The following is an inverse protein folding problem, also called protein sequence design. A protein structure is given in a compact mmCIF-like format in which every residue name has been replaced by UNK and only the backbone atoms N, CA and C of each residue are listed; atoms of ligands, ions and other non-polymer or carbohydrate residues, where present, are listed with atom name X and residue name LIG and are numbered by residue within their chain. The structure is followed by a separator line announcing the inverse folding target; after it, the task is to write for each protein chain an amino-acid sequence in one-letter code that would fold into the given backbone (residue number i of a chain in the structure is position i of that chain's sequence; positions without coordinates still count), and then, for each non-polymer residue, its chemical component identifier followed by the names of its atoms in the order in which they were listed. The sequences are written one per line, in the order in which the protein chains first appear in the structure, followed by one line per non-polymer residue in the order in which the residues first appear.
data_IF_034672716889
#
_entry.id   IF_034672716889
#
_cell.length_a   1.000
_cell.length_b   1.000
_cell.length_c   1.000
_cell.angle_alpha   90.00
_cell.angle_beta   90.00
_cell.angle_gamma   90.00
#
_symmetry.space_group_name_H-M   'P 1'
#
loop_
_entity.id
_entity.type
_entity.pdbx_description
1 polymer ?
#
# COMPACT_ATOMS: atom_id res chain seq x y z
N UNK A 1 -1.24 16.96 9.77
CA UNK A 1 -0.61 16.39 9.07
C UNK A 1 -1.10 14.65 8.41
N UNK A 2 -1.22 14.34 7.12
CA UNK A 2 -1.38 13.36 6.46
C UNK A 2 -0.28 12.10 6.60
N UNK A 3 -0.28 10.94 6.75
CA UNK A 3 1.17 9.62 6.92
C UNK A 3 -0.03 8.62 6.56
N UNK A 4 0.66 8.24 5.31
CA UNK A 4 0.59 6.75 4.51
C UNK A 4 1.51 5.83 5.36
N UNK A 5 1.18 4.76 5.36
CA UNK A 5 2.36 3.62 5.96
C UNK A 5 2.23 2.39 5.20
N UNK A 6 3.27 2.27 4.53
CA UNK A 6 3.15 1.05 3.51
C UNK A 6 3.66 0.40 4.24
N UNK A 7 3.03 -1.06 4.41
CA UNK A 7 3.48 -2.09 4.60
C UNK A 7 4.12 -2.89 3.94
N UNK A 8 5.09 -3.20 3.61
CA UNK A 8 5.30 -4.22 2.02
C UNK A 8 5.70 -5.70 2.17
N UNK A 9 5.50 -6.29 3.75
CA UNK A 9 5.48 -7.58 3.70
C UNK A 9 4.23 -8.24 3.05
N UNK A 10 4.63 -9.00 1.59
CA UNK A 10 3.38 -9.87 0.89
C UNK A 10 3.30 -10.86 2.03
N UNK A 11 3.92 -11.52 2.82
CA UNK A 11 3.48 -12.85 3.78
C UNK A 11 2.03 -12.61 4.66
N UNK A 12 1.31 -13.30 4.54
CA UNK A 12 0.17 -13.70 5.37
C UNK A 12 0.19 -14.94 6.49
N UNK A 13 0.28 -14.80 7.74
CA UNK A 13 0.24 -13.42 8.88
C UNK A 13 1.47 -12.14 8.48
N UNK A 14 1.14 -11.20 8.12
CA UNK A 14 2.62 -9.81 8.19
C UNK A 14 3.23 -9.65 9.53
N UNK A 15 4.34 -9.96 9.78
CA UNK A 15 4.65 -9.48 11.21
C UNK A 15 5.35 -7.95 10.97
N UNK A 16 5.48 -7.33 10.36
CA UNK A 16 5.65 -6.19 9.11
C UNK A 16 4.13 -5.00 9.55
N UNK A 17 3.18 -6.03 9.20
CA UNK A 17 1.82 -4.79 9.39
C UNK A 17 1.25 -4.80 10.72
N UNK A 18 1.76 -6.21 11.55
CA UNK A 18 1.55 -5.99 12.61
C UNK A 18 2.18 -4.79 13.27
N UNK A 19 3.53 -4.80 12.68
CA UNK A 19 4.21 -3.47 13.57
C UNK A 19 3.86 -2.04 12.75
N UNK A 20 3.57 -1.88 11.84
CA UNK A 20 2.54 -0.49 10.99
C UNK A 20 1.45 -0.19 11.67
N UNK A 21 0.64 -1.36 12.19
CA UNK A 21 -0.70 -0.91 13.21
C UNK A 21 -0.23 -0.76 14.49
N UNK A 22 0.57 -1.09 15.30
CA UNK A 22 0.93 -0.66 16.41
C UNK A 22 1.35 1.65 16.33
N UNK A 23 2.42 1.56 14.67
CA UNK A 23 3.23 2.93 14.68
C UNK A 23 1.92 3.58 14.33
N UNK A 24 0.35 3.50 13.40
CA UNK A 24 -0.40 4.17 13.18
C UNK A 24 -1.59 4.69 14.46
N UNK A 25 -1.24 3.94 15.50
CA UNK A 25 -2.35 4.02 16.64
C UNK A 25 -1.67 4.81 17.83
N UNK A 26 -0.33 4.50 17.41
CA UNK A 26 0.68 5.49 18.72
C UNK A 26 0.77 6.71 17.70
N UNK A 27 0.32 7.32 16.74
CA UNK A 27 0.32 8.34 16.02
C UNK A 27 -0.63 9.02 16.33
N UNK A 28 -2.07 8.34 16.15
CA UNK A 28 -3.55 8.80 16.27
C UNK A 28 -4.00 8.72 17.99
N UNK A 29 -2.89 8.47 19.17
CA UNK A 29 -2.73 8.24 20.38
C UNK A 29 -1.78 9.79 20.99
N UNK A 30 -1.19 10.00 20.43
CA UNK A 30 -0.09 10.82 20.76
C UNK A 30 -0.17 12.69 20.15
N UNK A 31 -0.87 12.76 18.76
CA UNK A 31 -1.12 13.82 18.11
C UNK A 31 -2.74 13.88 17.54
N UNK A 32 -2.97 14.73 18.08
CA UNK A 32 -4.56 15.04 17.63
C UNK A 32 -4.74 15.28 16.05
N UNK A 33 -3.86 16.29 15.62
CA UNK A 33 -3.95 16.25 14.21
C UNK A 33 -3.17 16.07 13.06
N UNK A 34 -3.17 14.52 13.56
CA UNK A 34 -2.38 13.63 12.45
C UNK A 34 -2.97 12.33 12.28
N UNK A 35 -3.52 12.50 11.14
CA UNK A 35 -4.14 11.10 10.02
C UNK A 35 -3.46 10.57 10.12
N UNK A 36 -2.84 9.06 10.10
CA UNK A 36 -1.92 8.01 9.71
C UNK A 36 -3.38 6.87 9.40
N UNK A 37 -2.66 6.37 7.91
CA UNK A 37 -3.39 5.31 7.53
C UNK A 37 -2.08 4.27 7.52
N UNK A 38 -2.45 2.67 7.64
CA UNK A 38 -1.92 1.70 6.88
C UNK A 38 -2.33 1.38 5.81
N UNK A 39 -1.84 0.46 4.24
CA UNK A 39 -1.93 0.11 3.48
C UNK A 39 -0.91 -1.41 3.47
N UNK A 40 -1.44 -2.50 3.19
CA UNK A 40 -0.61 -3.89 3.69
C UNK A 40 -0.75 -4.42 2.08
N UNK A 41 0.75 -4.88 2.09
CA UNK A 41 0.83 -5.18 0.70
C UNK A 41 0.96 -6.88 0.65
N UNK A 42 0.34 -7.08 1.80
CA UNK A 42 0.15 -8.93 1.71
C UNK A 42 -1.14 -9.56 1.29
N UNK A 43 -2.38 -9.10 0.73
CA UNK A 43 -3.08 -9.33 0.34
C UNK A 43 -3.38 -8.45 -1.22
N UNK A 44 -2.26 -7.85 -1.83
CA UNK A 44 -2.58 -6.62 -2.65
C UNK A 44 -0.92 -6.54 -3.95
N UNK A 45 -1.47 -7.47 -4.48
CA UNK A 45 0.24 -7.51 -5.51
C UNK A 45 -0.25 -6.57 -6.00
N UNK A 46 0.64 -5.55 -6.33
CA UNK A 46 1.30 -4.78 -7.52
C UNK A 46 1.39 -5.47 -8.22
N UNK A 47 0.74 -5.17 -9.64
CA UNK A 47 0.69 -5.92 -11.36
C UNK A 47 2.79 -5.32 -11.03
N UNK A 48 3.12 -6.05 -11.86
CA UNK A 48 4.63 -6.37 -12.17
C UNK A 48 4.63 -5.17 -13.26
N UNK A 49 5.55 -4.61 -13.14
CA UNK A 49 6.07 -3.97 -14.66
C UNK A 49 6.19 -4.21 -15.75
N UNK A 50 5.56 -3.52 -16.52
CA UNK A 50 4.98 -3.99 -17.92
C UNK A 50 5.44 -2.96 -18.69
N UNK A 51 6.66 -2.95 -19.62
CA UNK A 51 6.65 -1.73 -20.77
C UNK A 51 5.43 -1.20 -22.01
N UNK A 52 5.05 -2.69 -22.34
CA UNK A 52 4.08 -2.52 -23.20
C UNK A 52 2.68 -1.63 -22.66
N UNK A 53 2.50 -0.94 -21.37
CA UNK A 53 1.52 -0.09 -20.64
C UNK A 53 1.81 1.19 -21.20
N UNK A 54 2.84 1.58 -21.51
CA UNK A 54 3.35 2.68 -22.19
C UNK A 54 3.85 2.59 -23.77
N UNK A 55 3.26 1.76 -24.51
CA UNK A 55 3.35 1.12 -25.74
C UNK A 55 1.96 1.52 -26.88
N UNK A 56 0.90 1.95 -26.15
CA UNK A 56 -0.30 1.51 -26.94
C UNK A 56 -0.43 0.35 -27.19
N UNK A 57 -0.44 -0.79 -26.44
CA UNK A 57 -0.62 -2.05 -26.09
C UNK A 57 -1.95 -2.82 -26.57
N UNK A 58 -2.55 -3.48 -27.11
CA UNK A 58 -4.01 -3.36 -27.02
C UNK A 58 -4.64 -4.29 -26.03
N UNK A 59 -3.84 -5.30 -25.60
CA UNK A 59 -4.02 -6.06 -24.17
C UNK A 59 -4.24 -4.74 -22.84
N UNK A 60 -3.36 -4.14 -22.92
CA UNK A 60 -3.18 -3.19 -21.66
C UNK A 60 -3.75 -2.08 -21.72
N UNK A 61 -4.42 -1.55 -23.14
CA UNK A 61 -5.31 -0.16 -23.49
C UNK A 61 -6.65 -1.20 -23.33
N UNK A 62 -7.18 -2.69 -23.02
CA UNK A 62 -8.10 -3.07 -23.01
C UNK A 62 -8.76 -3.19 -21.26
N UNK A 63 -7.32 -3.73 -20.77
CA UNK A 63 -7.30 -3.93 -18.88
C UNK A 63 -7.58 -2.78 -18.29
N UNK A 64 -7.10 -1.52 -19.01
CA UNK A 64 -7.04 0.13 -18.36
C UNK A 64 -8.36 1.02 -18.78
N UNK A 65 -9.39 0.27 -19.70
CA UNK A 65 -10.38 1.32 -19.90
C UNK A 65 -12.08 0.84 -18.86
#
# INVERSE_FOLDING_TARGET
MKITIISGSHRNPSQSEKVARYIENSLHSQFDDIEAQVYSLADNPLPMWDQRVWEDDEEWNATLA
#
